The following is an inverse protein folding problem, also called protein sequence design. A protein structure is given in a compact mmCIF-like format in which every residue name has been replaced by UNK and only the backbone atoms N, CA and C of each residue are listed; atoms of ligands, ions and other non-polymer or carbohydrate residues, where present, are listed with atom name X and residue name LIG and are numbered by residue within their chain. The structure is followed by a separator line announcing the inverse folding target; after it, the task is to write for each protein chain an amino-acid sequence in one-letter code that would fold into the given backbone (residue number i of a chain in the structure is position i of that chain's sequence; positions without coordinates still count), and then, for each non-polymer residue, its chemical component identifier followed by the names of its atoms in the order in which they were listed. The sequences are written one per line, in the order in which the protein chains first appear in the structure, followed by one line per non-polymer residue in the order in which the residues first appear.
data_IF_699687004318
#
_entry.id   IF_699687004318
#
_cell.length_a   1.000
_cell.length_b   1.000
_cell.length_c   1.000
_cell.angle_alpha   90.00
_cell.angle_beta   90.00
_cell.angle_gamma   90.00
#
_symmetry.space_group_name_H-M   'P 1'
#
loop_
_entity.id
_entity.type
_entity.pdbx_description
1 polymer ?
#
# COMPACT_ATOMS: atom_id res chain seq x y z
N UNK A 1 -6.05 14.55 18.95
CA UNK A 1 -4.53 14.48 18.59
C UNK A 1 -4.00 14.31 17.66
N UNK A 2 -2.96 14.90 16.48
CA UNK A 2 -2.57 14.10 15.34
C UNK A 2 -1.88 12.55 15.79
N UNK A 3 -2.49 11.70 15.26
CA UNK A 3 -1.59 10.32 15.48
C UNK A 3 -0.56 10.17 14.26
N UNK A 4 -0.10 10.99 13.75
CA UNK A 4 1.20 10.77 12.76
C UNK A 4 2.41 10.53 13.74
N UNK A 5 2.86 9.31 13.15
CA UNK A 5 4.30 8.86 13.79
C UNK A 5 5.52 9.61 13.06
N UNK A 6 6.50 10.06 13.45
CA UNK A 6 7.84 10.46 13.16
C UNK A 6 8.42 8.79 12.26
N UNK A 7 8.86 8.74 10.94
CA UNK A 7 9.34 7.85 10.32
C UNK A 7 11.01 8.22 10.28
N UNK A 8 11.21 9.63 9.68
CA UNK A 8 12.81 9.82 9.62
C UNK A 8 12.36 11.25 8.99
N UNK A 9 13.62 11.63 8.27
CA UNK A 9 13.88 13.07 7.50
C UNK A 9 14.15 12.29 6.70
N UNK A 10 13.24 13.61 5.61
CA UNK A 10 13.77 13.19 3.72
C UNK A 10 14.04 14.85 3.70
N UNK A 11 15.45 14.56 2.73
CA UNK A 11 16.19 15.89 2.54
C UNK A 11 16.26 17.03 3.47
N UNK A 12 16.35 17.08 4.94
CA UNK A 12 16.18 17.69 6.23
C UNK A 12 14.82 18.10 6.40
N UNK A 13 13.97 17.53 5.82
CA UNK A 13 12.30 17.63 6.05
C UNK A 13 11.73 16.64 7.23
N UNK A 14 11.01 16.98 8.24
CA UNK A 14 11.04 15.83 9.59
C UNK A 14 9.63 15.06 7.91
N UNK A 15 9.64 13.79 8.12
CA UNK A 15 8.41 12.57 7.36
C UNK A 15 7.80 12.18 8.31
N UNK A 16 6.83 12.26 8.32
CA UNK A 16 5.45 11.68 9.06
C UNK A 16 4.40 11.09 8.84
N UNK A 17 4.21 9.67 9.42
CA UNK A 17 3.23 8.53 8.35
C UNK A 17 1.47 8.51 9.60
N UNK A 18 0.71 8.71 9.11
CA UNK A 18 -0.69 8.50 9.57
C UNK A 18 -0.60 6.25 9.79
N UNK A 19 -0.96 6.11 10.91
CA UNK A 19 -1.14 4.64 10.63
C UNK A 19 -2.54 4.45 9.99
N UNK A 20 -3.80 5.07 10.01
CA UNK A 20 -4.44 4.63 8.79
C UNK A 20 -3.79 4.14 7.49
N UNK A 21 -2.55 4.86 6.95
CA UNK A 21 -2.08 4.77 5.71
C UNK A 21 -2.01 2.82 5.64
N UNK A 22 -1.72 2.68 6.27
CA UNK A 22 -1.47 0.76 6.18
C UNK A 22 -2.93 0.36 6.31
N UNK A 23 -4.05 0.56 7.24
CA UNK A 23 -4.72 -0.10 6.80
C UNK A 23 -5.51 0.19 5.30
N UNK A 24 -5.13 1.68 4.79
CA UNK A 24 -5.82 1.65 3.71
C UNK A 24 -4.99 1.00 2.24
N UNK A 25 -3.68 0.65 2.62
CA UNK A 25 -2.96 -0.06 2.21
C UNK A 25 -2.89 -1.65 1.82
N UNK A 26 -3.57 -2.21 3.00
CA UNK A 26 -3.99 -3.48 3.15
C UNK A 26 -5.56 -3.75 2.56
N UNK A 27 -6.32 -2.53 2.74
CA UNK A 27 -7.73 -2.64 1.60
C UNK A 27 -7.51 -2.58 0.27
N UNK A 28 -6.67 -1.64 0.03
CA UNK A 28 -6.42 -1.29 -1.53
C UNK A 28 -5.96 -2.48 -1.84
N UNK A 29 -4.56 -3.24 -1.17
CA UNK A 29 -3.47 -4.27 -1.55
C UNK A 29 -4.76 -5.60 -1.74
N UNK A 30 -5.73 -5.58 -1.13
CA UNK A 30 -6.44 -6.52 -1.25
C UNK A 30 -7.93 -6.49 -2.05
N UNK A 31 -8.73 -5.31 -2.51
CA UNK A 31 -9.31 -5.03 -3.58
C UNK A 31 -8.07 -5.25 -5.08
N UNK A 32 -7.11 -5.00 -5.39
CA UNK A 32 -6.37 -4.95 -6.42
C UNK A 32 -5.90 -6.46 -6.42
N UNK A 33 -5.74 -7.11 -5.57
CA UNK A 33 -5.64 -9.32 -5.33
C UNK A 33 -7.23 -9.95 -5.49
N UNK A 34 -7.94 -9.13 -5.00
CA UNK A 34 -9.33 -9.72 -5.77
C UNK A 34 -9.44 -10.05 -6.76
N UNK A 35 -9.52 -8.48 -7.67
CA UNK A 35 -9.33 -8.46 -9.38
C UNK A 35 -8.45 -8.84 -9.78
N UNK A 36 -7.24 -9.16 -9.65
CA UNK A 36 -6.25 -10.00 -10.16
C UNK A 36 -6.31 -11.51 -10.01
N UNK A 37 -7.18 -11.75 -8.84
CA UNK A 37 -7.51 -13.46 -8.69
C UNK A 37 -8.41 -13.67 -9.83
N UNK A 38 -9.33 -12.63 -10.25
CA UNK A 38 -10.02 -13.69 -11.56
C UNK A 38 -9.17 -13.99 -12.64
N UNK A 39 -8.36 -13.44 -12.95
CA UNK A 39 -6.99 -14.07 -14.00
C UNK A 39 -6.62 -15.00 -13.98
N UNK A 40 -7.49 -16.53 -14.59
CA UNK A 40 -6.58 -17.76 -14.29
C UNK A 40 -5.14 -18.07 -14.62
N UNK A 41 -4.35 -17.45 -15.03
CA UNK A 41 -3.13 -17.37 -15.73
C UNK A 41 -2.26 -16.89 -14.14
N UNK A 42 -2.75 -15.84 -12.75
CA UNK A 42 -2.17 -15.43 -11.84
C UNK A 42 -2.83 -16.34 -11.01
N UNK A 43 -2.05 -17.39 -10.51
CA UNK A 43 -2.56 -18.28 -9.06
C UNK A 43 -1.94 -17.93 -8.21
N UNK A 44 -2.15 -18.53 -6.67
CA UNK A 44 -1.80 -19.36 -5.81
C UNK A 44 -1.63 -17.30 -5.20
N UNK A 45 -0.37 -17.23 -4.65
CA UNK A 45 -0.01 -15.90 -4.06
C UNK A 45 0.17 -14.33 -4.90
N UNK A 46 0.31 -15.04 -6.18
CA UNK A 46 0.91 -14.05 -7.38
C UNK A 46 -0.04 -12.48 -7.62
N UNK A 47 -1.29 -13.27 -7.45
CA UNK A 47 -2.08 -11.72 -7.17
C UNK A 47 -2.26 -10.70 -6.59
N UNK A 48 -2.04 -10.81 -5.12
CA UNK A 48 -1.68 -9.94 -3.71
C UNK A 48 -0.17 -9.40 -3.88
N UNK A 49 0.31 -9.98 -4.41
CA UNK A 49 2.10 -9.96 -4.81
C UNK A 49 1.97 -8.59 -5.28
N UNK A 50 1.19 -8.58 -7.05
CA UNK A 50 1.00 -7.60 -7.79
C UNK A 50 -0.06 -6.37 -6.82
N UNK A 51 -1.04 -6.69 -6.16
CA UNK A 51 -2.09 -6.04 -5.79
C UNK A 51 -1.10 -5.10 -4.59
N UNK A 52 -0.03 -5.94 -4.10
CA UNK A 52 0.78 -4.65 -3.01
C UNK A 52 1.32 -4.22 -3.91
N UNK A 53 2.06 -4.50 -4.75
CA UNK A 53 3.23 -3.51 -5.53
C UNK A 53 1.92 -2.62 -6.29
N UNK A 54 0.76 -2.73 -6.99
CA UNK A 54 0.29 -1.46 -7.61
C UNK A 54 -0.29 -0.32 -5.88
N UNK A 55 -0.59 -1.42 -5.17
CA UNK A 55 -1.28 -0.33 -3.85
C UNK A 55 0.03 0.89 -3.47
N UNK A 56 1.26 0.12 -3.62
CA UNK A 56 2.70 1.07 -3.29
C UNK A 56 2.83 1.88 -3.89
N UNK A 57 2.50 1.42 -5.16
CA UNK A 57 3.04 2.51 -6.40
C UNK A 57 1.94 4.19 -6.77
N UNK A 58 0.60 3.06 -6.10
CA UNK A 58 -0.53 4.06 -6.18
C UNK A 58 -0.09 5.13 -5.23
N UNK A 59 0.28 4.62 -3.90
CA UNK A 59 0.89 5.57 -2.94
C UNK A 59 2.23 6.34 -2.68
N UNK A 60 3.00 6.20 -3.42
CA UNK A 60 4.17 6.36 -4.02
C UNK A 60 3.56 7.91 -5.46
N UNK A 61 2.75 7.67 -5.74
CA UNK A 61 2.32 9.08 -7.04
C UNK A 61 1.49 9.83 -6.33
N UNK A 62 1.54 10.26 -4.91
CA UNK A 62 1.11 11.44 -4.66
C UNK A 62 1.87 11.73 -3.59
#
# INVERSE_FOLDING_TARGET
MNNSIRVGNLFGIPFYINPSWFLVLGLVTLTFGQQLSLFPQLTGVVPWFLGLITALLLFASV
#
